data_IF_212644331270
#
_entry.id   IF_212644331270
#
_cell.length_a   1.000
_cell.length_b   1.000
_cell.length_c   1.000
_cell.angle_alpha   90.00
_cell.angle_beta   90.00
_cell.angle_gamma   90.00
#
_symmetry.space_group_name_H-M   'P 1'
#
loop_
_entity.id
_entity.type
_entity.pdbx_description
1 polymer ?
#
# COMPACT_ATOMS: atom_id res chain seq x y z
N UNK A 1 -3.75 -18.31 15.20
CA UNK A 1 -3.00 -17.76 16.40
C UNK A 1 -1.51 -17.62 15.98
N UNK A 2 -0.58 -19.17 16.15
CA UNK A 2 0.48 -19.01 15.50
C UNK A 2 1.25 -18.47 14.42
N UNK A 3 0.27 -18.71 13.04
CA UNK A 3 0.70 -18.56 12.16
C UNK A 3 0.85 -16.80 12.15
N UNK A 4 -0.77 -16.03 12.43
CA UNK A 4 -1.22 -15.15 12.01
C UNK A 4 -0.21 -14.19 12.50
N UNK A 5 0.18 -14.62 14.17
CA UNK A 5 1.24 -13.56 15.06
C UNK A 5 2.73 -13.74 14.34
N UNK A 6 3.37 -14.99 14.13
CA UNK A 6 4.36 -14.99 12.78
C UNK A 6 4.24 -14.27 11.61
N UNK A 7 3.47 -13.81 10.88
CA UNK A 7 2.87 -13.05 9.70
C UNK A 7 3.73 -11.74 9.78
N UNK A 8 2.45 -11.17 11.33
CA UNK A 8 2.19 -10.02 11.77
C UNK A 8 3.67 -9.36 12.36
N UNK A 9 4.39 -10.28 13.14
CA UNK A 9 6.04 -10.04 13.52
C UNK A 9 6.21 -9.82 12.03
N UNK A 10 6.40 -10.70 11.50
CA UNK A 10 7.54 -10.69 9.82
C UNK A 10 7.42 -8.90 9.67
N UNK A 11 6.12 -8.72 9.19
CA UNK A 11 5.77 -7.33 8.19
C UNK A 11 5.95 -6.48 9.61
N UNK A 12 6.24 -6.40 10.64
CA UNK A 12 6.09 -5.42 11.00
C UNK A 12 7.42 -4.65 11.24
N UNK A 13 8.26 -6.07 11.52
CA UNK A 13 9.80 -6.31 11.66
C UNK A 13 10.25 -5.25 10.47
N UNK A 14 9.81 -6.08 9.37
CA UNK A 14 10.48 -5.54 7.53
C UNK A 14 9.99 -4.18 8.05
N UNK A 15 8.95 -3.64 8.07
CA UNK A 15 8.42 -2.14 8.47
C UNK A 15 9.09 -1.23 9.17
N UNK A 16 9.48 -1.37 10.13
CA UNK A 16 10.35 -0.74 11.20
C UNK A 16 11.76 -0.87 10.29
N UNK A 17 12.16 -1.62 10.25
CA UNK A 17 13.77 -1.45 9.04
C UNK A 17 13.79 -1.01 8.14
N UNK A 18 12.49 -0.57 7.31
CA UNK A 18 12.41 0.24 6.65
C UNK A 18 12.22 1.71 6.85
N UNK A 19 11.22 1.66 7.67
CA UNK A 19 11.12 3.28 8.58
C UNK A 19 12.79 4.03 9.03
N UNK A 20 13.39 3.13 9.65
CA UNK A 20 14.56 3.29 10.23
C UNK A 20 15.74 3.43 8.86
N UNK A 21 15.83 2.85 8.06
CA UNK A 21 16.37 2.95 6.67
C UNK A 21 16.32 4.37 6.23
N UNK A 22 14.79 4.34 5.82
CA UNK A 22 14.68 5.62 4.91
C UNK A 22 13.96 6.96 5.94
N UNK A 23 13.81 6.83 6.78
CA UNK A 23 13.31 8.30 7.44
C UNK A 23 11.86 8.53 6.84
N UNK A 24 10.80 7.90 6.66
CA UNK A 24 9.46 8.08 5.64
C UNK A 24 9.08 9.45 6.60
N UNK A 25 8.55 10.39 5.84
CA UNK A 25 7.18 10.94 6.94
C UNK A 25 5.68 10.27 7.07
N UNK A 26 5.55 9.47 5.77
CA UNK A 26 4.63 8.88 5.58
C UNK A 26 4.30 7.47 5.72
N UNK A 27 3.88 6.72 6.37
CA UNK A 27 3.57 4.91 6.02
C UNK A 27 1.90 4.71 5.71
N UNK A 28 1.83 4.17 4.36
CA UNK A 28 0.27 4.21 3.95
C UNK A 28 0.41 2.30 3.78
N UNK A 29 -0.82 2.22 4.19
CA UNK A 29 -0.87 0.43 4.49
C UNK A 29 -2.45 0.41 3.67
N UNK A 30 -2.17 -0.07 2.43
CA UNK A 30 -3.60 -0.91 2.02
C UNK A 30 -3.37 -2.31 1.30
N UNK A 31 -3.97 -3.13 0.42
CA UNK A 31 -4.60 -4.26 0.14
C UNK A 31 -5.40 -5.31 0.55
N UNK A 32 -5.69 -6.77 0.63
CA UNK A 32 -6.77 -6.98 1.46
C UNK A 32 -6.26 -7.87 2.67
N UNK A 33 -4.99 -7.91 2.59
CA UNK A 33 -4.46 -8.28 4.03
C UNK A 33 -4.52 -7.28 5.49
N UNK A 34 -4.30 -5.96 4.97
CA UNK A 34 -4.41 -4.96 5.34
C UNK A 34 -6.17 -4.84 6.27
N UNK A 35 -6.73 -5.69 6.21
CA UNK A 35 -8.06 -5.45 6.62
C UNK A 35 -7.93 -6.11 8.02
N UNK A 36 -6.42 -7.29 8.38
CA UNK A 36 -6.62 -8.07 9.38
C UNK A 36 -6.56 -7.14 10.38
N UNK A 37 -7.29 -7.28 11.82
CA UNK A 37 -7.24 -6.44 12.72
C UNK A 37 -5.94 -6.61 13.74
N UNK A 38 -5.40 -7.65 13.80
CA UNK A 38 -4.27 -7.80 14.81
C UNK A 38 -3.28 -7.12 13.96
N UNK A 39 -2.62 -7.35 12.74
CA UNK A 39 -2.07 -6.61 11.78
C UNK A 39 -1.81 -5.07 12.18
N UNK A 40 -2.90 -4.61 11.97
CA UNK A 40 -3.71 -3.09 12.00
C UNK A 40 -2.92 -2.79 13.37
N UNK A 41 -3.38 -3.71 14.44
CA UNK A 41 -2.89 -2.88 15.70
C UNK A 41 -1.37 -2.87 15.96
N UNK A 42 -1.01 -3.89 15.25
CA UNK A 42 0.45 -3.68 15.59
C UNK A 42 1.59 -2.76 14.66
N UNK A 43 1.02 -2.50 13.58
CA UNK A 43 1.48 -1.31 12.62
C UNK A 43 0.96 0.28 13.52
N UNK A 44 0.05 0.14 13.98
CA UNK A 44 -0.27 1.42 14.82
C UNK A 44 0.71 1.44 15.59
N UNK A 45 1.11 0.40 17.13
CA UNK A 45 1.87 0.34 17.71
C UNK A 45 3.23 0.77 17.29
N UNK A 46 3.19 0.26 16.54
CA UNK A 46 4.59 0.71 15.51
C UNK A 46 4.40 1.96 15.24
N UNK A 47 3.73 2.38 14.77
CA UNK A 47 3.96 3.96 13.78
C UNK A 47 4.20 4.84 15.53
N UNK A 48 3.21 4.56 16.51
CA UNK A 48 3.15 5.62 17.43
C UNK A 48 4.96 5.59 18.43
N UNK A 49 5.86 4.77 17.97
CA UNK A 49 6.59 4.74 18.36
C UNK A 49 7.56 5.96 17.52
N UNK A 50 7.24 6.23 16.37
CA UNK A 50 7.82 7.50 15.82
C UNK A 50 7.39 8.93 15.78
N UNK A 51 7.45 9.25 16.57
CA UNK A 51 6.20 10.99 16.66
C UNK A 51 6.30 11.75 14.79
N UNK A 52 7.18 11.32 14.30
CA UNK A 52 7.45 11.89 12.63
C UNK A 52 6.45 11.49 11.72
N UNK A 53 6.29 10.33 12.01
CA UNK A 53 5.73 9.42 11.19
C UNK A 53 4.18 9.24 11.30
N UNK A 54 3.54 9.78 10.17
CA UNK A 54 1.87 9.90 9.53
C UNK A 54 1.64 8.19 9.21
N UNK A 55 1.03 7.79 9.90
CA UNK A 55 0.20 6.07 9.40
C UNK A 55 -1.38 6.52 8.73
N UNK A 56 -1.52 6.15 7.39
CA UNK A 56 -2.47 6.22 6.70
C UNK A 56 -2.37 4.30 6.67
N UNK A 57 -3.76 4.19 7.49
CA UNK A 57 -4.71 2.81 6.84
C UNK A 57 -5.91 3.10 6.27
N UNK A 58 -5.85 2.01 5.11
CA UNK A 58 -7.21 1.92 3.99
C UNK A 58 -7.91 1.82 5.26
N UNK A 59 -9.48 2.33 4.70
CA UNK A 59 -10.84 1.98 5.75
C UNK A 59 -10.59 0.28 5.18
N UNK A 60 -11.05 -0.61 6.03
CA UNK A 60 -11.30 -2.18 5.81
C UNK A 60 -12.45 -2.71 4.57
N UNK A 61 -13.53 -1.45 4.45
CA UNK A 61 -14.72 -1.72 3.36
C UNK A 61 -13.80 -1.43 1.84
N UNK A 62 -12.83 -0.93 1.33
CA UNK A 62 -11.72 -0.43 0.47
C UNK A 62 -10.56 -1.70 0.62
N UNK A 63 -10.66 -2.17 1.44
CA UNK A 63 -8.59 -2.93 1.16
C UNK A 63 -8.99 -3.86 0.51
N UNK A 64 -10.17 -4.63 0.18
CA UNK A 64 -10.35 -5.40 -1.15
C UNK A 64 -10.66 -4.91 -2.23
N UNK A 65 -10.82 -5.49 -3.27
CA UNK A 65 -10.90 -5.36 -4.58
C UNK A 65 -12.08 -4.60 -4.57
N UNK A 66 -12.65 -3.31 -5.10
CA UNK A 66 -13.69 -3.16 -5.25
C UNK A 66 -13.68 -2.29 -6.57
N UNK A 67 -14.99 -1.39 -6.86
CA UNK A 67 -15.51 -1.12 -8.33
C UNK A 67 -14.82 0.58 -8.37
N UNK A 68 -14.98 0.85 -6.97
CA UNK A 68 -14.81 2.68 -6.21
C UNK A 68 -13.21 2.54 -6.56
N UNK A 69 -12.18 1.61 -6.59
CA UNK A 69 -11.03 2.16 -6.77
C UNK A 69 -10.99 1.98 -8.48
N UNK A 70 -11.19 1.58 -9.12
CA UNK A 70 -11.34 1.39 -10.62
C UNK A 70 -11.85 2.87 -10.83
N UNK A 71 -13.22 2.72 -10.34
CA UNK A 71 -13.77 3.88 -11.01
C UNK A 71 -12.98 5.94 -10.90
N UNK A 72 -12.36 5.52 -9.59
CA UNK A 72 -11.60 6.63 -9.13
C UNK A 72 -10.00 6.51 -10.17
N UNK A 73 -9.32 5.48 -10.31
CA UNK A 73 -7.82 5.09 -11.32
C UNK A 73 -9.02 6.42 -12.69
N UNK A 74 -10.07 5.47 -13.19
CA UNK A 74 -10.59 6.05 -14.79
C UNK A 74 -10.97 8.03 -14.61
N UNK A 75 -11.44 7.74 -13.35
CA UNK A 75 -11.33 9.20 -13.48
C UNK A 75 -10.15 10.53 -13.07
N UNK A 76 -9.12 9.92 -12.29
CA UNK A 76 -7.85 10.61 -12.60
C UNK A 76 -7.10 10.14 -14.21
N UNK A 77 -7.30 9.40 -14.87
CA UNK A 77 -6.92 9.51 -16.37
C UNK A 77 -8.41 9.41 -17.18
N UNK A 78 -9.39 10.35 -16.79
CA UNK A 78 -10.51 10.62 -17.76
C UNK A 78 -9.92 11.05 -19.06
N UNK A 79 -9.00 11.47 -19.56
CA UNK A 79 -8.02 12.00 -20.66
C UNK A 79 -7.13 11.34 -21.31
N UNK A 80 -7.05 10.24 -20.92
CA UNK A 80 -6.25 9.14 -21.49
C UNK A 80 -7.20 8.39 -22.80
N UNK A 81 -7.48 8.10 -23.09
CA UNK A 81 -7.99 7.29 -24.12
C UNK A 81 -7.65 5.96 -24.83
N UNK A 82 -7.74 5.09 -24.37
CA UNK A 82 -7.71 3.64 -25.38
C UNK A 82 -8.23 3.44 -26.18
N UNK A 83 -7.95 2.89 -27.16
CA UNK A 83 -8.67 2.49 -28.77
C UNK A 83 -9.39 1.05 -28.18
N UNK A 84 -10.54 0.72 -27.93
CA UNK A 84 -11.18 -0.19 -27.30
C UNK A 84 -11.03 -1.61 -28.48
N UNK A 85 -10.16 -1.46 -29.42
CA UNK A 85 -10.07 -2.56 -30.81
C UNK A 85 -8.69 -3.44 -30.06
N UNK A 86 -7.94 -2.44 -29.63
CA UNK A 86 -6.65 -2.75 -29.49
C UNK A 86 -6.16 -2.85 -27.46
N UNK A 87 -7.74 -3.35 -26.84
CA UNK A 87 -7.26 -2.31 -25.50
C UNK A 87 -7.46 -4.59 -25.33
N UNK A 88 -6.59 -5.18 -24.66
CA UNK A 88 -5.78 -6.38 -24.19
C UNK A 88 -5.96 -5.96 -22.82
N UNK A 89 -6.30 -7.18 -21.87
CA UNK A 89 -5.92 -7.65 -20.15
C UNK A 89 -4.46 -7.85 -20.28
N UNK A 90 -3.50 -7.72 -19.84
CA UNK A 90 -2.43 -7.99 -19.41
C UNK A 90 -2.25 -8.84 -17.68
N UNK A 91 -2.07 -9.78 -17.37
CA UNK A 91 -1.95 -10.09 -16.07
C UNK A 91 -0.82 -9.95 -15.39
N UNK A 92 0.45 -9.75 -16.09
CA UNK A 92 1.71 -9.99 -16.27
C UNK A 92 1.99 -8.26 -16.16
N UNK A 93 1.56 -7.82 -16.31
CA UNK A 93 1.82 -6.03 -16.23
C UNK A 93 2.68 -5.44 -15.07
N UNK A 94 3.96 -5.59 -14.98
CA UNK A 94 4.67 -4.57 -13.77
C UNK A 94 4.42 -3.74 -13.89
N UNK A 95 4.64 -3.38 -12.55
CA UNK A 95 4.67 -1.22 -11.95
C UNK A 95 6.21 -1.42 -12.76
N UNK A 96 5.92 0.13 -13.51
CA UNK A 96 7.07 0.73 -13.74
C UNK A 96 8.23 0.91 -12.64
N UNK A 97 9.48 0.36 -12.04
CA UNK A 97 10.13 0.10 -11.22
C UNK A 97 10.58 1.99 -11.12
N UNK A 98 9.88 2.68 -10.21
CA UNK A 98 10.26 4.25 -9.95
C UNK A 98 12.01 4.43 -10.16
N UNK A 99 12.34 5.09 -11.40
CA UNK A 99 13.75 5.18 -10.92
C UNK A 99 13.70 6.09 -9.92
N UNK A 100 14.70 5.47 -8.62
CA UNK A 100 14.81 6.02 -7.29
C UNK A 100 15.74 7.49 -7.57
N UNK A 101 16.10 7.64 -8.20
CA UNK A 101 16.54 8.76 -8.88
C UNK A 101 16.17 10.14 -9.20
N UNK A 102 14.68 10.15 -9.25
CA UNK A 102 14.01 11.24 -8.92
C UNK A 102 13.52 11.88 -8.00
N UNK A 103 13.60 11.15 -7.17
CA UNK A 103 13.36 11.22 -5.93
C UNK A 103 14.20 12.31 -4.79
N UNK A 104 15.37 12.32 -5.53
CA UNK A 104 16.53 13.08 -3.97
C UNK A 104 17.01 14.79 -4.57
N UNK A 105 15.55 15.48 -5.05
CA UNK A 105 15.55 16.68 -5.32
C UNK A 105 14.27 17.18 -4.93
#
# INVERSE_FOLDING_TARGET
MEFEDAVTETLTEKTKRAIEQHSPKTLVVGGGVSANQHLRAALTALADTYPALILHLSNPRYATDNAVMIALAGYTHRNKHADPATLTADSSLSFPTADHTALRQ
#
